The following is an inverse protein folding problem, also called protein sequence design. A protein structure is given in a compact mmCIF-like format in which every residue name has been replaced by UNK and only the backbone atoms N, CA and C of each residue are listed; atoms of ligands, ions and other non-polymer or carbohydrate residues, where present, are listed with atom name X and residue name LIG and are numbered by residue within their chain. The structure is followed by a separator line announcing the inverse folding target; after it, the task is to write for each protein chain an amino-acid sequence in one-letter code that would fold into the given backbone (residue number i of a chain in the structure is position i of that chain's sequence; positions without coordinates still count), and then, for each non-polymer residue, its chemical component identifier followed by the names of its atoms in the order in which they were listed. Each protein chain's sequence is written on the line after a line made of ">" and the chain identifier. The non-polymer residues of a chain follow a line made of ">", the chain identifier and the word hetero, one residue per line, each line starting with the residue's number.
data_IF_801571690188
#
_entry.id   IF_801571690188
#
_cell.length_a   1.000
_cell.length_b   1.000
_cell.length_c   1.000
_cell.angle_alpha   90.00
_cell.angle_beta   90.00
_cell.angle_gamma   90.00
#
_symmetry.space_group_name_H-M   'P 1'
#
loop_
_entity.id
_entity.type
_entity.pdbx_description
1 polymer ?
#
# COMPACT_ATOMS: atom_id res chain seq x y z
N UNK A 1 -9.97 -12.86 3.85
CA UNK A 1 -10.33 -13.31 2.66
C UNK A 1 -10.36 -14.90 2.62
N UNK A 2 -11.23 -15.10 1.00
CA UNK A 2 -11.65 -16.57 0.99
C UNK A 2 -10.56 -16.99 0.06
N UNK A 3 -10.64 -18.53 0.63
CA UNK A 3 -9.11 -19.02 0.10
C UNK A 3 -9.48 -20.49 -0.72
N UNK A 4 -9.51 -20.58 -2.28
CA UNK A 4 -9.88 -21.89 -2.71
C UNK A 4 -9.01 -22.63 -3.02
N UNK A 5 -9.20 -23.92 -2.00
CA UNK A 5 -8.29 -24.99 -1.70
C UNK A 5 -8.48 -26.47 -3.11
N UNK A 6 -9.51 -26.15 -4.05
CA UNK A 6 -10.02 -27.40 -4.74
C UNK A 6 -11.01 -27.89 -4.01
N UNK A 7 -11.91 -28.83 -4.90
CA UNK A 7 -12.86 -29.64 -4.11
C UNK A 7 -13.99 -29.23 -3.70
N UNK A 8 -14.10 -27.88 -4.25
CA UNK A 8 -15.10 -27.31 -3.29
C UNK A 8 -15.43 -26.64 -1.99
N UNK A 9 -14.10 -26.69 -1.56
CA UNK A 9 -13.40 -26.11 -0.35
C UNK A 9 -12.95 -24.93 -0.42
N UNK A 10 -13.66 -24.36 0.76
CA UNK A 10 -13.50 -22.59 0.60
C UNK A 10 -13.05 -22.20 2.43
N UNK A 11 -11.88 -21.74 2.39
CA UNK A 11 -11.71 -21.50 3.25
C UNK A 11 -11.47 -20.15 3.58
N UNK A 12 -12.04 -19.66 4.84
CA UNK A 12 -12.15 -18.12 5.74
C UNK A 12 -10.93 -17.96 6.09
N UNK A 13 -9.86 -16.76 5.22
CA UNK A 13 -8.95 -16.36 6.36
C UNK A 13 -8.56 -15.14 6.87
N UNK A 14 -8.90 -15.03 8.16
CA UNK A 14 -9.64 -13.28 8.91
C UNK A 14 -7.77 -12.25 8.74
N UNK A 15 -7.63 -11.67 7.84
CA UNK A 15 -6.43 -11.11 7.14
C UNK A 15 -6.37 -10.95 5.50
N UNK A 16 -5.16 -10.25 5.32
CA UNK A 16 -5.14 -9.61 3.73
C UNK A 16 -4.17 -10.81 3.14
N UNK A 17 -3.78 -10.56 1.71
CA UNK A 17 -3.15 -11.53 0.99
C UNK A 17 -2.07 -11.56 1.04
N UNK A 18 -1.10 -10.64 1.86
CA UNK A 18 0.31 -10.93 1.90
C UNK A 18 0.39 -11.56 3.37
N UNK A 19 -0.42 -11.47 4.10
CA UNK A 19 -0.58 -12.32 5.60
C UNK A 19 -0.81 -13.83 5.28
N UNK A 20 -1.82 -14.22 3.81
CA UNK A 20 -1.74 -15.51 4.07
C UNK A 20 -0.92 -15.92 3.21
N UNK A 21 0.19 -15.39 2.04
CA UNK A 21 0.92 -15.90 1.97
C UNK A 21 2.13 -16.73 2.73
N UNK A 22 2.59 -15.81 3.47
CA UNK A 22 2.98 -15.91 4.81
C UNK A 22 2.61 -17.49 5.19
N UNK A 23 1.85 -17.21 5.81
CA UNK A 23 0.91 -18.41 6.82
C UNK A 23 1.27 -19.58 5.41
N UNK A 24 1.22 -19.88 4.34
CA UNK A 24 0.67 -20.79 3.41
C UNK A 24 2.49 -20.85 3.46
N UNK A 25 2.99 -20.27 2.83
CA UNK A 25 4.94 -20.72 2.78
C UNK A 25 5.23 -21.06 4.32
N UNK A 26 4.91 -20.72 5.55
CA UNK A 26 5.30 -21.28 6.80
C UNK A 26 4.71 -22.67 6.81
N UNK A 27 3.59 -23.18 6.75
CA UNK A 27 2.87 -24.22 6.91
C UNK A 27 3.89 -25.64 5.81
N UNK A 28 3.68 -24.56 4.87
CA UNK A 28 5.07 -25.68 3.40
C UNK A 28 6.12 -25.64 4.18
N UNK A 29 7.17 -24.90 4.24
CA UNK A 29 8.24 -25.21 5.10
C UNK A 29 7.95 -26.18 6.46
N UNK A 30 7.12 -26.15 7.26
CA UNK A 30 7.12 -26.66 8.35
C UNK A 30 6.74 -28.45 7.92
N UNK A 31 5.93 -28.77 7.13
CA UNK A 31 5.59 -29.75 6.54
C UNK A 31 6.56 -30.58 5.76
N UNK A 32 7.50 -29.81 5.10
CA UNK A 32 9.22 -30.52 4.71
C UNK A 32 9.76 -30.96 5.34
N UNK A 33 10.13 -30.00 6.60
CA UNK A 33 10.96 -30.31 7.99
C UNK A 33 10.30 -31.53 8.84
N UNK A 34 9.52 -31.79 8.73
CA UNK A 34 8.45 -33.28 9.37
C UNK A 34 9.03 -33.81 8.71
N UNK A 35 9.42 -34.02 7.36
CA UNK A 35 10.08 -35.33 6.52
C UNK A 35 11.34 -34.99 6.35
N UNK A 36 12.59 -34.22 7.29
CA UNK A 36 13.71 -34.72 7.46
C UNK A 36 14.28 -34.89 8.75
N UNK A 37 13.19 -35.27 9.40
CA UNK A 37 13.45 -35.30 11.26
C UNK A 37 13.89 -36.73 11.72
N UNK A 38 14.75 -37.16 10.88
CA UNK A 38 15.76 -38.45 11.15
C UNK A 38 16.86 -38.32 11.06
N UNK A 39 17.67 -36.90 11.13
CA UNK A 39 19.32 -36.80 11.82
C UNK A 39 19.34 -35.65 12.43
N UNK A 40 20.30 -36.03 13.92
CA UNK A 40 20.70 -34.90 14.54
C UNK A 40 20.11 -34.03 15.50
N UNK A 41 19.80 -34.15 16.86
CA UNK A 41 20.33 -33.53 18.04
C UNK A 41 21.44 -32.87 17.96
N UNK A 42 21.71 -31.48 18.20
CA UNK A 42 22.36 -31.33 19.20
C UNK A 42 22.61 -29.39 18.67
N UNK A 43 22.52 -28.75 19.78
CA UNK A 43 22.80 -27.13 20.32
C UNK A 43 22.63 -26.05 19.45
N UNK A 44 21.52 -25.26 20.16
CA UNK A 44 21.91 -24.26 20.81
C UNK A 44 20.84 -23.52 20.78
N UNK A 45 20.90 -22.73 22.26
CA UNK A 45 19.74 -21.82 22.58
C UNK A 45 20.74 -20.08 22.25
N UNK A 46 19.87 -19.26 21.63
CA UNK A 46 20.40 -18.44 21.28
C UNK A 46 18.80 -17.42 20.92
N UNK A 47 17.93 -17.71 21.87
CA UNK A 47 16.84 -16.44 21.70
C UNK A 47 17.02 -15.07 21.89
N UNK A 48 16.46 -14.39 21.20
CA UNK A 48 15.58 -13.23 21.16
C UNK A 48 17.27 -12.16 20.73
N UNK A 49 17.09 -11.94 19.42
CA UNK A 49 16.60 -10.37 18.85
C UNK A 49 16.27 -10.93 17.35
N UNK A 50 15.39 -11.36 17.09
CA UNK A 50 14.57 -10.77 15.80
C UNK A 50 14.04 -9.27 16.41
N UNK A 51 15.68 -8.80 15.61
CA UNK A 51 14.75 -7.25 16.14
C UNK A 51 13.73 -7.37 14.62
N UNK A 52 12.64 -7.54 15.02
CA UNK A 52 11.26 -6.55 14.36
C UNK A 52 11.63 -5.45 14.37
N UNK A 53 12.71 -5.06 13.21
CA UNK A 53 13.00 -3.46 12.68
C UNK A 53 11.21 -3.58 11.83
N UNK A 54 10.81 -3.09 12.30
CA UNK A 54 9.40 -2.87 12.23
C UNK A 54 9.80 -1.45 10.79
N UNK A 55 9.71 -1.39 9.91
CA UNK A 55 10.37 -0.80 8.74
C UNK A 55 10.01 0.76 8.36
N UNK A 56 10.41 1.37 10.02
CA UNK A 56 10.67 2.51 9.99
C UNK A 56 10.98 3.64 9.16
N UNK A 57 10.17 4.40 8.43
CA UNK A 57 10.62 5.41 7.63
C UNK A 57 11.47 5.78 7.99
N UNK A 58 12.56 6.73 7.41
CA UNK A 58 13.30 7.40 7.58
C UNK A 58 12.96 8.66 8.04
N UNK A 59 14.14 9.56 9.09
CA UNK A 59 13.09 10.60 8.85
C UNK A 59 12.96 12.08 7.38
N UNK A 60 13.78 11.59 6.56
CA UNK A 60 13.82 12.06 5.50
C UNK A 60 11.77 11.61 4.68
N UNK A 61 12.23 10.56 5.03
CA UNK A 61 10.46 9.55 4.42
C UNK A 61 9.19 10.35 5.25
N UNK A 62 9.23 10.16 6.68
CA UNK A 62 9.24 10.67 7.51
C UNK A 62 7.92 11.89 7.21
N UNK A 63 9.01 12.77 6.87
CA UNK A 63 8.71 14.29 6.53
C UNK A 63 8.29 14.23 4.99
N UNK A 64 8.63 13.71 3.88
CA UNK A 64 8.05 13.35 2.42
C UNK A 64 6.48 12.98 2.79
N UNK A 65 6.01 11.63 3.77
CA UNK A 65 4.67 11.41 4.34
C UNK A 65 4.44 12.46 4.37
N UNK A 66 4.56 13.51 5.45
CA UNK A 66 3.39 14.76 5.84
C UNK A 66 3.37 15.49 4.65
N UNK A 67 4.20 15.57 4.32
CA UNK A 67 4.40 17.04 3.06
C UNK A 67 3.50 16.49 1.75
N UNK A 68 3.17 15.20 1.52
CA UNK A 68 2.48 14.44 0.41
C UNK A 68 1.26 14.28 1.06
N UNK A 69 0.75 14.38 2.02
CA UNK A 69 -0.76 14.76 2.69
C UNK A 69 -1.33 15.79 2.49
N UNK A 70 -0.42 16.85 2.85
CA UNK A 70 -0.92 18.35 2.82
C UNK A 70 -0.73 18.72 1.20
N UNK A 71 0.29 18.19 0.40
CA UNK A 71 -0.32 18.70 -0.77
C UNK A 71 -1.38 18.07 -2.27
N UNK A 72 -1.33 16.42 -0.94
CA UNK A 72 -2.40 16.28 -2.11
C UNK A 72 -4.42 16.78 -1.24
N UNK A 73 -4.21 17.09 -0.25
CA UNK A 73 -5.06 17.85 0.40
C UNK A 73 -5.88 19.30 -0.73
N UNK A 74 -4.19 19.90 -0.84
CA UNK A 74 -4.40 21.51 -1.98
C UNK A 74 -4.55 21.06 -3.22
N UNK A 75 -4.33 19.82 -3.62
CA UNK A 75 -4.59 19.70 -4.91
C UNK A 75 -5.89 19.43 -5.39
N UNK A 76 -6.54 19.04 -4.28
CA UNK A 76 -7.91 18.47 -4.39
C UNK A 76 -8.49 19.42 -4.17
N UNK A 77 -8.33 20.34 -3.46
CA UNK A 77 -9.04 21.96 -2.74
C UNK A 77 -8.56 22.50 -4.28
N UNK A 78 -7.77 22.72 -5.34
CA UNK A 78 -7.36 23.01 -6.62
C UNK A 78 -8.35 22.40 -7.37
N UNK A 79 -8.52 20.98 -7.60
CA UNK A 79 -9.08 20.35 -8.43
C UNK A 79 -10.73 20.84 -8.32
N UNK A 80 -11.41 20.96 -7.53
CA UNK A 80 -12.75 21.02 -6.85
C UNK A 80 -12.88 22.58 -7.44
N UNK A 81 -12.17 23.54 -7.17
CA UNK A 81 -12.16 24.89 -7.64
C UNK A 81 -12.47 24.86 -8.89
N UNK A 82 -11.11 24.16 -9.85
CA UNK A 82 -11.04 24.13 -11.61
C UNK A 82 -13.00 23.50 -11.61
N UNK A 83 -13.10 22.69 -11.11
CA UNK A 83 -14.58 21.86 -11.65
C UNK A 83 -15.76 22.73 -11.69
N UNK A 84 -15.64 23.21 -10.29
CA UNK A 84 -16.58 23.73 -10.06
C UNK A 84 -17.00 25.19 -10.90
N UNK A 85 -15.48 25.83 -11.90
CA UNK A 85 -15.56 26.93 -12.61
C UNK A 85 -16.41 26.61 -14.12
N UNK A 86 -16.24 25.07 -14.09
CA UNK A 86 -16.91 24.48 -15.52
C UNK A 86 -18.66 24.12 -15.30
N UNK A 87 -18.80 25.04 -14.44
CA UNK A 87 -20.52 25.23 -13.70
C UNK A 87 -20.69 26.81 -14.39
N UNK A 88 -19.99 27.92 -14.66
CA UNK A 88 -20.23 28.99 -14.78
C UNK A 88 -20.88 28.85 -16.43
N UNK A 89 -21.93 29.92 -16.47
CA UNK A 89 -22.37 29.56 -17.84
C UNK A 89 -21.81 30.11 -19.04
N UNK A 90 -20.73 31.07 -18.70
CA UNK A 90 -19.66 32.23 -19.44
C UNK A 90 -18.21 31.96 -19.77
N UNK A 91 -18.34 30.40 -20.24
CA UNK A 91 -16.86 29.81 -20.14
C UNK A 91 -16.64 30.02 -22.19
N UNK A 92 -15.74 30.47 -22.61
CA UNK A 92 -15.34 30.23 -24.02
C UNK A 92 -14.58 29.12 -24.12
N UNK A 93 -14.88 28.85 -25.58
CA UNK A 93 -13.98 27.52 -25.82
C UNK A 93 -12.33 27.55 -25.39
N UNK A 94 -11.56 28.52 -25.80
CA UNK A 94 -10.25 28.16 -25.26
C UNK A 94 -10.04 28.48 -24.00
N UNK A 95 -10.45 28.75 -22.91
CA UNK A 95 -10.80 28.52 -21.32
C UNK A 95 -11.40 27.39 -21.09
N UNK A 96 -12.22 26.84 -21.92
CA UNK A 96 -13.06 25.36 -21.48
C UNK A 96 -11.31 24.56 -21.36
N UNK A 97 -10.72 24.28 -22.90
CA UNK A 97 -9.56 23.49 -22.79
C UNK A 97 -8.27 23.83 -22.48
N UNK A 98 -8.05 24.96 -21.92
CA UNK A 98 -7.06 25.27 -20.93
C UNK A 98 -7.30 24.79 -19.76
N UNK A 99 -8.77 24.78 -18.91
CA UNK A 99 -9.45 24.48 -17.59
C UNK A 99 -9.36 22.52 -17.77
N UNK A 100 -9.73 22.39 -18.88
CA UNK A 100 -9.59 20.30 -19.08
C UNK A 100 -8.28 19.95 -19.02
N UNK A 101 -7.13 20.83 -19.71
CA UNK A 101 -5.94 20.19 -19.33
C UNK A 101 -5.52 20.80 -17.81
N UNK A 102 -5.59 21.96 -17.40
CA UNK A 102 -4.83 21.90 -15.97
C UNK A 102 -5.63 20.71 -15.00
N UNK A 103 -7.07 20.61 -15.34
CA UNK A 103 -7.93 19.50 -14.25
C UNK A 103 -6.68 18.40 -14.88
N UNK A 104 -6.37 17.83 -15.61
CA UNK A 104 -6.04 16.62 -16.55
C UNK A 104 -4.48 16.40 -15.56
N UNK A 105 -3.60 17.37 -15.75
CA UNK A 105 -2.26 17.49 -14.95
C UNK A 105 -2.96 17.22 -13.31
N UNK A 106 -3.65 18.16 -12.73
CA UNK A 106 -3.76 18.09 -11.36
C UNK A 106 -4.95 16.63 -10.79
N UNK A 107 -5.21 15.72 -11.59
CA UNK A 107 -5.39 14.62 -11.66
C UNK A 107 -4.60 13.40 -11.29
N UNK A 108 -3.57 14.06 -12.66
CA UNK A 108 -2.35 12.61 -12.41
C UNK A 108 -1.62 12.97 -11.36
N UNK A 109 -1.14 14.52 -11.11
CA UNK A 109 -0.42 14.84 -10.07
C UNK A 109 -0.81 14.05 -8.65
N UNK A 110 -3.02 14.35 -8.09
CA UNK A 110 -2.94 13.56 -7.15
C UNK A 110 -2.76 12.30 -7.01
N UNK A 111 -3.19 11.43 -8.35
CA UNK A 111 -3.02 10.07 -8.41
C UNK A 111 -1.44 9.81 -7.97
N UNK A 112 -0.56 9.64 -9.13
CA UNK A 112 1.02 9.80 -8.69
C UNK A 112 1.41 10.08 -6.85
N UNK A 113 1.39 11.64 -6.54
CA UNK A 113 1.54 11.45 -5.16
C UNK A 113 0.79 10.55 -3.68
N UNK A 114 -0.19 10.37 -4.38
CA UNK A 114 -1.24 9.40 -3.42
C UNK A 114 -0.54 8.35 -3.58
N UNK A 115 0.05 7.50 -4.72
CA UNK A 115 0.52 6.18 -5.14
C UNK A 115 1.73 5.80 -3.88
N UNK A 116 2.49 7.51 -4.15
CA UNK A 116 3.52 7.30 -3.04
C UNK A 116 3.33 7.11 -1.88
N UNK A 117 2.27 8.26 -1.54
CA UNK A 117 1.91 8.37 0.07
C UNK A 117 1.67 6.86 0.47
N UNK A 118 0.85 6.50 -0.05
CA UNK A 118 0.60 4.95 0.12
C UNK A 118 1.43 4.07 0.27
N UNK A 119 2.31 3.90 -0.59
CA UNK A 119 3.74 2.93 -0.69
C UNK A 119 4.52 3.10 1.07
N UNK A 120 4.27 4.71 1.00
CA UNK A 120 5.34 5.23 2.38
C UNK A 120 3.97 4.79 3.62
N UNK A 121 2.58 4.74 3.60
CA UNK A 121 1.73 4.45 5.04
C UNK A 121 1.94 2.86 4.85
N UNK A 122 2.01 1.87 3.97
CA UNK A 122 2.37 0.38 4.15
C UNK A 122 3.62 0.09 4.29
N UNK A 123 4.57 0.97 4.41
CA UNK A 123 5.74 0.16 4.91
C UNK A 123 6.00 1.07 6.18
N UNK A 124 4.73 1.96 6.73
CA UNK A 124 4.89 2.59 8.57
C UNK A 124 3.90 1.52 8.81
N UNK A 125 3.37 0.55 8.22
CA UNK A 125 2.29 -0.36 8.91
C UNK A 125 2.73 -1.84 9.08
N UNK A 126 3.68 -2.23 8.06
CA UNK A 126 4.55 -3.62 7.83
C UNK A 126 5.66 -3.49 9.29
#
# INVERSE_FOLDING_TARGET
>A
LFVFRGDAKIEDFPGNYSDFRAYEDSVIIENRNVKNKAHDSDTNKNSWKTEDSSAKLSYLEQKEYKSLEKEIKKLEEKHREIQLKFTASDLTGEVIDSLSIELKEISHAIETKTERWFELSARLEG
#
